data_IF_537415308840
#
_entry.id   IF_537415308840
#
_cell.length_a   1.000
_cell.length_b   1.000
_cell.length_c   1.000
_cell.angle_alpha   90.00
_cell.angle_beta   90.00
_cell.angle_gamma   90.00
#
_symmetry.space_group_name_H-M   'P 1'
#
loop_
_entity.id
_entity.type
_entity.pdbx_description
1 polymer ?
#
# COMPACT_ATOMS: atom_id res chain seq x y z
N UNK A 1 2.65 19.25 -21.66
CA UNK A 1 3.04 18.38 -20.60
C UNK A 1 2.14 18.21 -19.38
N UNK A 2 1.03 17.58 -19.63
CA UNK A 2 0.08 17.36 -18.59
C UNK A 2 0.34 17.06 -17.03
N UNK A 3 0.41 18.17 -16.43
CA UNK A 3 0.43 17.37 -14.88
C UNK A 3 -0.41 16.70 -14.95
N UNK A 4 0.08 15.33 -14.34
CA UNK A 4 -0.78 14.09 -14.14
C UNK A 4 -1.37 14.66 -12.37
N UNK A 5 -2.76 15.02 -12.22
CA UNK A 5 -3.69 15.79 -10.70
C UNK A 5 -3.20 14.26 -10.04
N UNK A 6 -3.25 14.49 -8.74
CA UNK A 6 -3.19 13.38 -7.72
C UNK A 6 -4.26 12.75 -7.86
N UNK A 7 -4.68 11.79 -7.79
CA UNK A 7 -5.99 10.50 -7.90
C UNK A 7 -6.52 11.08 -6.13
N UNK A 8 -7.79 10.98 -6.77
CA UNK A 8 -8.77 11.14 -6.07
C UNK A 8 -9.21 9.95 -5.26
N UNK A 9 -9.13 8.64 -5.89
CA UNK A 9 -9.76 7.56 -5.38
C UNK A 9 -8.79 6.27 -5.28
N UNK A 10 -8.58 5.28 -4.62
CA UNK A 10 -7.61 4.18 -4.88
C UNK A 10 -8.42 3.41 -6.01
N UNK A 11 -9.63 3.23 -6.68
CA UNK A 11 -9.08 2.61 -8.12
C UNK A 11 -8.62 3.46 -8.99
N UNK A 12 -8.74 4.81 -8.89
CA UNK A 12 -7.98 5.68 -10.14
C UNK A 12 -6.45 5.57 -10.12
N UNK A 13 -6.19 5.63 -8.50
CA UNK A 13 -5.04 5.11 -7.97
C UNK A 13 -4.25 4.20 -8.95
N UNK A 14 -4.90 3.07 -9.41
CA UNK A 14 -5.02 1.58 -9.55
C UNK A 14 -4.66 1.37 -11.05
N UNK A 15 -5.60 2.36 -11.59
CA UNK A 15 -5.89 2.71 -13.01
C UNK A 15 -5.07 3.09 -13.96
N UNK A 16 -4.13 3.97 -13.25
CA UNK A 16 -2.75 5.13 -13.27
C UNK A 16 -1.85 4.04 -13.34
N UNK A 17 -1.59 2.60 -12.90
CA UNK A 17 -0.14 2.26 -12.85
C UNK A 17 -0.09 1.15 -14.27
N UNK A 18 0.87 1.02 -14.78
CA UNK A 18 1.17 0.23 -15.54
C UNK A 18 0.18 -1.51 -15.48
N UNK A 19 0.15 -2.18 -16.57
CA UNK A 19 -0.52 -3.20 -16.33
C UNK A 19 0.08 -4.70 -15.48
N UNK A 20 0.81 -4.75 -15.83
CA UNK A 20 1.71 -5.66 -15.30
C UNK A 20 2.13 -5.40 -13.61
N UNK A 21 1.95 -3.91 -12.90
CA UNK A 21 1.67 -3.91 -11.62
C UNK A 21 0.54 -3.90 -10.91
N UNK A 22 -0.69 -4.30 -11.65
CA UNK A 22 -1.97 -3.67 -11.24
C UNK A 22 -2.59 -5.08 -10.47
N UNK A 23 -2.04 -6.37 -11.05
CA UNK A 23 -2.58 -7.41 -10.27
C UNK A 23 -1.86 -8.04 -9.51
N UNK A 24 -0.71 -7.23 -8.80
CA UNK A 24 0.06 -7.10 -7.34
C UNK A 24 -0.33 -6.55 -6.36
N UNK A 25 -0.74 -5.52 -6.99
CA UNK A 25 -1.21 -4.50 -6.12
C UNK A 25 -2.74 -4.77 -5.83
N UNK A 26 -3.71 -5.00 -6.83
CA UNK A 26 -4.80 -5.99 -6.06
C UNK A 26 -4.88 -6.77 -5.43
N UNK A 27 -3.81 -8.11 -5.58
CA UNK A 27 -3.69 -8.95 -4.36
C UNK A 27 -3.57 -8.55 -3.46
N UNK A 28 -2.48 -7.62 -2.58
CA UNK A 28 -2.10 -7.18 -1.76
C UNK A 28 -3.71 -6.20 -1.03
N UNK A 29 -4.10 -5.44 -2.00
CA UNK A 29 -5.48 -4.64 -1.37
C UNK A 29 -6.30 -5.51 -1.05
N UNK A 30 -6.58 -6.65 -1.72
CA UNK A 30 -7.83 -7.64 -1.31
C UNK A 30 -7.08 -8.35 0.24
N UNK A 31 -6.40 -8.65 0.26
CA UNK A 31 -5.83 -9.34 1.59
C UNK A 31 -5.87 -8.05 2.73
N UNK A 32 -5.69 -7.04 2.33
CA UNK A 32 -5.55 -5.46 3.28
C UNK A 32 -7.46 -5.57 4.50
N UNK A 33 -7.88 -5.63 3.03
CA UNK A 33 -9.23 -5.28 3.21
C UNK A 33 -10.09 -7.15 3.62
N UNK A 34 -9.55 -7.46 3.61
CA UNK A 34 -10.39 -8.69 4.20
C UNK A 34 -9.71 -9.14 5.65
N UNK A 35 -8.45 -8.34 5.99
CA UNK A 35 -8.05 -8.25 7.17
C UNK A 35 -8.76 -7.22 8.15
N UNK A 36 -8.77 -6.57 7.72
CA UNK A 36 -9.20 -5.01 8.21
C UNK A 36 -10.38 -4.41 7.68
N UNK A 37 -11.91 -5.09 7.62
CA UNK A 37 -13.19 -5.20 7.15
C UNK A 37 -13.52 -3.80 7.27
N UNK A 38 -13.26 -3.30 8.81
CA UNK A 38 -14.30 -2.43 8.92
C UNK A 38 -12.71 -0.79 8.90
N UNK A 39 -12.44 -1.14 8.09
CA UNK A 39 -11.51 0.04 8.11
C UNK A 39 -12.22 0.56 6.08
N UNK A 40 -11.96 1.93 6.50
CA UNK A 40 -12.16 3.15 5.39
C UNK A 40 -10.69 3.38 4.34
N UNK A 41 -11.03 3.18 3.09
CA UNK A 41 -9.80 2.86 1.95
C UNK A 41 -9.58 4.74 1.49
N UNK A 42 -8.42 5.35 1.67
CA UNK A 42 -8.56 6.69 1.56
C UNK A 42 -7.13 6.93 0.07
N UNK A 43 -7.22 7.64 -0.28
CA UNK A 43 -5.73 8.49 -0.24
C UNK A 43 -5.22 10.16 0.23
N UNK A 44 -4.22 9.17 0.96
CA UNK A 44 -3.18 10.45 1.18
C UNK A 44 -1.40 9.84 1.08
N UNK A 45 -0.89 11.65 1.00
CA UNK A 45 0.32 11.58 0.09
C UNK A 45 0.18 10.67 -1.44
N UNK A 46 -0.72 10.77 -1.57
CA UNK A 46 -0.43 10.17 -3.35
C UNK A 46 -0.74 8.33 -3.28
N UNK A 47 -0.91 8.23 -2.29
CA UNK A 47 -1.48 6.64 -2.04
C UNK A 47 -2.43 6.01 -1.35
N UNK A 48 -2.58 4.91 -1.67
CA UNK A 48 -3.57 4.43 -0.76
C UNK A 48 -3.23 3.80 0.66
N UNK A 49 -4.37 4.37 1.19
CA UNK A 49 -3.95 4.08 3.07
C UNK A 49 -5.51 3.61 3.58
N UNK A 50 -5.56 2.17 4.41
CA UNK A 50 -6.70 1.58 4.90
C UNK A 50 -6.83 2.44 6.32
N UNK A 51 -7.54 3.15 7.01
CA UNK A 51 -7.85 3.99 8.14
C UNK A 51 -9.10 3.67 8.77
N UNK A 52 -8.99 3.29 9.90
CA UNK A 52 -9.97 3.70 10.89
C UNK A 52 -10.37 4.74 11.86
N UNK A 53 -9.86 4.92 12.87
CA UNK A 53 -9.36 6.12 14.01
C UNK A 53 -7.97 6.01 13.95
N UNK A 54 -7.36 5.08 13.49
CA UNK A 54 -6.03 5.32 12.99
C UNK A 54 -5.53 4.92 11.59
N UNK A 55 -4.29 5.36 11.16
CA UNK A 55 -3.47 4.50 9.94
C UNK A 55 -3.11 3.62 10.26
N UNK A 56 -3.69 2.38 9.58
CA UNK A 56 -3.63 0.82 9.94
C UNK A 56 -2.50 0.37 8.97
N UNK A 57 -2.58 0.58 7.80
CA UNK A 57 -1.78 0.70 6.76
C UNK A 57 -1.89 1.82 5.46
N UNK A 58 -0.31 1.60 4.94
CA UNK A 58 -0.48 2.19 3.58
C UNK A 58 0.15 1.16 2.35
N UNK A 59 -0.10 1.48 1.61
CA UNK A 59 0.85 0.72 0.53
C UNK A 59 0.97 1.52 -1.07
N UNK A 60 1.77 0.80 -2.07
CA UNK A 60 2.00 1.45 -3.14
C UNK A 60 2.51 0.34 -4.21
N UNK A 61 1.97 0.89 -5.42
CA UNK A 61 2.99 -0.11 -6.54
C UNK A 61 4.27 0.47 -7.27
N UNK A 62 5.30 -0.21 -7.44
CA UNK A 62 6.64 1.27 -8.36
C UNK A 62 6.69 -0.20 -9.84
N UNK A 63 7.50 0.24 -10.62
CA UNK A 63 7.66 -0.56 -11.43
C UNK A 63 8.10 -1.64 -11.29
N UNK A 64 8.81 -2.32 -10.75
CA UNK A 64 9.67 -2.95 -10.42
C UNK A 64 9.43 -3.71 -8.34
N UNK A 65 8.49 -2.88 -7.92
CA UNK A 65 8.17 -3.63 -6.25
C UNK A 65 7.01 -2.67 -6.08
N UNK A 66 6.42 -3.79 -4.66
CA UNK A 66 5.56 -3.42 -3.94
C UNK A 66 6.29 -2.33 -2.76
N UNK A 67 5.78 -1.61 -2.10
CA UNK A 67 5.72 -1.09 -0.93
C UNK A 67 4.79 -1.17 -0.05
N UNK A 68 5.02 -1.82 1.55
CA UNK A 68 4.10 -2.15 2.06
C UNK A 68 4.51 -1.43 3.58
N UNK A 69 3.17 -0.80 4.22
CA UNK A 69 3.73 0.42 5.31
C UNK A 69 2.54 -0.44 6.53
N UNK A 70 3.27 -1.21 7.44
CA UNK A 70 2.41 -1.82 8.68
C UNK A 70 2.83 -1.01 9.53
N UNK A 71 3.28 0.39 9.41
CA UNK A 71 3.94 0.64 10.72
C UNK A 71 5.37 0.32 11.55
N UNK A 72 6.00 0.97 11.95
CA UNK A 72 7.56 0.01 12.71
C UNK A 72 6.90 -0.78 13.76
N UNK A 73 6.06 -0.69 14.44
CA UNK A 73 5.91 -1.50 15.47
C UNK A 73 5.41 -2.63 15.67
N UNK A 74 4.39 -2.92 14.21
CA UNK A 74 3.65 -3.73 13.80
C UNK A 74 4.63 -4.86 13.26
N UNK A 75 5.37 -4.11 12.02
CA UNK A 75 6.85 -4.58 11.47
C UNK A 75 8.15 -5.32 11.89
N UNK A 76 8.64 -4.82 13.36
CA UNK A 76 8.95 -5.36 14.08
C UNK A 76 8.98 -6.46 14.73
N UNK A 77 8.39 -7.54 14.34
CA UNK A 77 8.25 -8.81 15.30
C UNK A 77 8.24 -9.80 14.17
N UNK A 78 8.16 -9.25 12.88
CA UNK A 78 8.09 -9.94 11.46
C UNK A 78 9.83 -9.95 10.97
N UNK A 79 10.58 -9.29 11.77
CA UNK A 79 12.14 -8.52 10.80
C UNK A 79 13.14 -10.09 10.41
N UNK A 80 13.03 -10.89 11.18
CA UNK A 80 13.63 -12.22 10.74
C UNK A 80 12.94 -12.58 9.42
N UNK A 81 11.87 -13.13 9.54
CA UNK A 81 10.99 -13.74 8.11
C UNK A 81 11.16 -12.85 6.81
N UNK A 82 11.16 -11.63 7.30
CA UNK A 82 11.41 -10.76 6.15
C UNK A 82 12.86 -10.48 6.05
N UNK A 83 13.95 -11.10 6.04
CA UNK A 83 15.18 -10.55 5.71
C UNK A 83 15.58 -10.58 4.35
N UNK A 84 15.00 -11.41 3.62
CA UNK A 84 14.80 -11.25 2.25
C UNK A 84 14.18 -10.41 1.75
N UNK A 85 13.56 -9.87 2.39
CA UNK A 85 13.00 -8.51 1.28
C UNK A 85 13.84 -6.93 2.17
N UNK A 86 13.74 -5.74 1.05
CA UNK A 86 14.30 -4.82 1.32
C UNK A 86 13.51 -4.20 3.05
N UNK A 87 14.06 -3.82 4.16
CA UNK A 87 13.02 -3.49 4.78
C UNK A 87 13.57 -1.44 4.94
N UNK A 88 12.59 -0.79 5.50
CA UNK A 88 12.81 0.08 5.84
C UNK A 88 12.62 0.56 7.77
N UNK A 89 12.82 1.64 7.71
CA UNK A 89 11.87 1.84 9.64
C UNK A 89 10.92 1.30 9.62
N UNK A 90 9.73 1.40 8.54
CA UNK A 90 8.46 1.29 8.77
C UNK A 90 7.35 1.05 7.29
N UNK A 91 8.73 -0.09 6.74
CA UNK A 91 8.23 -0.35 5.68
C UNK A 91 9.21 -1.74 4.79
N UNK A 92 8.36 -2.38 3.86
CA UNK A 92 8.87 -3.85 3.06
C UNK A 92 8.85 -3.61 2.10
#
# INVERSE_FOLDING_TARGET
MTVASKPESVVEYISRLPAHCQGKILELREILKRIAPESEEKIKWGKPVLESRVILFAYSAHRFHLSFFPTGPALKPFLTELSDFKLGKDSI
#
